data_IF_004736755773
#
_entry.id   IF_004736755773
#
_cell.length_a   1.000
_cell.length_b   1.000
_cell.length_c   1.000
_cell.angle_alpha   90.00
_cell.angle_beta   90.00
_cell.angle_gamma   90.00
#
_symmetry.space_group_name_H-M   'P 1'
#
loop_
_entity.id
_entity.type
_entity.pdbx_description
1 polymer ?
#
# COMPACT_ATOMS: atom_id res chain seq x y z
N UNK A 1 15.59 -6.57 3.32
CA UNK A 1 13.97 -6.99 3.26
C UNK A 1 12.76 -6.28 2.15
N UNK A 2 12.12 -6.57 1.64
CA UNK A 2 11.46 -5.72 0.93
C UNK A 2 10.52 -4.63 1.78
N UNK A 3 10.03 -3.44 1.06
CA UNK A 3 9.93 -2.80 1.81
C UNK A 3 8.64 -2.40 1.16
N UNK A 4 7.33 -2.64 1.83
CA UNK A 4 6.01 -1.73 0.99
C UNK A 4 5.62 -0.24 1.82
N UNK A 5 5.98 0.34 1.37
CA UNK A 5 5.07 2.05 1.61
C UNK A 5 3.54 2.49 1.19
N UNK A 6 2.52 2.41 2.05
CA UNK A 6 1.13 2.76 1.74
C UNK A 6 1.37 4.22 2.10
N UNK A 7 0.55 5.28 1.08
CA UNK A 7 0.48 6.27 1.61
C UNK A 7 -1.10 6.87 1.21
N UNK A 8 -1.58 7.59 1.45
CA UNK A 8 -2.99 8.45 1.36
C UNK A 8 -3.54 9.00 2.73
N UNK A 9 -4.99 9.36 2.20
CA UNK A 9 -5.84 9.74 3.50
C UNK A 9 -6.64 8.28 3.94
N UNK A 10 -7.19 7.70 2.89
CA UNK A 10 -7.59 6.28 3.56
C UNK A 10 -7.17 5.05 3.39
N UNK A 11 -8.03 3.99 3.82
CA UNK A 11 -7.05 2.70 2.99
C UNK A 11 -5.63 2.26 3.56
N UNK A 12 -4.86 2.97 4.16
CA UNK A 12 -3.31 2.61 4.61
C UNK A 12 -3.01 1.34 5.50
N UNK A 13 -3.87 1.26 6.37
CA UNK A 13 -4.20 0.19 7.40
C UNK A 13 -4.44 -1.11 6.47
N UNK A 14 -5.54 -1.15 5.59
CA UNK A 14 -6.19 -2.32 5.34
C UNK A 14 -5.19 -2.84 3.92
N UNK A 15 -4.93 -1.90 3.27
CA UNK A 15 -4.00 -2.18 2.35
C UNK A 15 -2.60 -3.05 2.96
N UNK A 16 -1.91 -2.56 4.12
CA UNK A 16 -0.79 -3.04 4.20
C UNK A 16 -1.26 -4.09 5.37
N UNK A 17 -2.54 -4.54 5.71
CA UNK A 17 -2.47 -6.13 6.44
C UNK A 17 -3.25 -6.84 5.29
N UNK A 18 -3.99 -6.73 4.04
CA UNK A 18 -3.80 -7.42 2.81
C UNK A 18 -2.35 -7.73 2.71
N UNK A 19 -1.14 -6.95 2.22
CA UNK A 19 -0.19 -7.45 1.71
C UNK A 19 -0.31 -8.85 2.67
N UNK A 20 0.43 -8.27 3.77
CA UNK A 20 0.86 -8.98 4.72
C UNK A 20 0.43 -10.26 4.90
N UNK A 21 -1.15 -10.45 4.63
CA UNK A 21 -2.01 -11.76 5.21
C UNK A 21 -1.64 -12.51 3.92
N UNK A 22 -1.63 -12.00 2.42
CA UNK A 22 -1.45 -12.58 1.48
C UNK A 22 -0.06 -13.10 1.48
N UNK A 23 1.11 -12.82 1.60
CA UNK A 23 2.70 -13.27 1.61
C UNK A 23 2.62 -14.00 2.64
N UNK A 24 1.99 -13.87 4.21
CA UNK A 24 3.43 -14.27 5.11
C UNK A 24 3.79 -15.42 5.58
N UNK A 25 2.44 -16.55 4.64
CA UNK A 25 2.64 -18.05 4.83
C UNK A 25 3.95 -18.78 4.49
N UNK A 26 4.76 -17.89 3.10
CA UNK A 26 5.97 -18.00 2.32
C UNK A 26 6.93 -16.80 2.46
N UNK A 27 6.09 -15.86 3.17
CA UNK A 27 7.16 -14.84 2.65
C UNK A 27 7.03 -14.31 4.16
N UNK A 28 8.12 -14.36 5.41
CA UNK A 28 7.46 -13.85 6.63
C UNK A 28 7.63 -12.59 6.37
N UNK A 29 6.34 -11.51 6.49
CA UNK A 29 6.43 -10.11 6.66
C UNK A 29 5.56 -9.55 7.74
N UNK A 30 6.45 -8.63 8.18
CA UNK A 30 6.06 -7.32 9.11
C UNK A 30 5.60 -6.40 8.68
N UNK A 31 4.60 -5.93 9.60
CA UNK A 31 3.59 -4.97 9.76
C UNK A 31 3.99 -4.15 10.55
N UNK A 32 3.74 -2.43 9.94
CA UNK A 32 3.77 -1.18 11.06
C UNK A 32 2.83 -0.66 10.46
N UNK A 33 1.76 -0.05 11.61
CA UNK A 33 0.64 1.05 11.03
C UNK A 33 0.15 1.23 12.36
N UNK A 34 -1.26 1.85 12.15
CA UNK A 34 -1.77 2.75 13.08
C UNK A 34 -2.53 1.60 14.51
N UNK A 35 -2.96 0.26 13.88
CA UNK A 35 -3.15 -0.72 14.63
C UNK A 35 -2.29 -1.56 15.76
N UNK A 36 -1.10 -1.71 15.18
CA UNK A 36 -0.29 -2.50 15.77
C UNK A 36 0.96 -2.42 14.96
N UNK A 37 2.63 -3.04 15.37
CA UNK A 37 3.37 -3.27 14.76
C UNK A 37 3.79 -4.86 15.53
N UNK A 38 3.92 -5.71 14.50
CA UNK A 38 3.51 -7.34 14.00
C UNK A 38 4.78 -7.84 13.18
N UNK A 39 6.12 -8.87 13.53
CA UNK A 39 6.49 -9.39 13.49
C UNK A 39 7.10 -10.52 13.98
N UNK A 40 6.85 -11.66 13.33
CA UNK A 40 6.98 -13.31 14.25
C UNK A 40 5.83 -12.99 14.84
N UNK A 41 6.54 -13.72 16.22
CA UNK A 41 5.37 -13.81 17.54
C UNK A 41 5.17 -12.49 18.08
N UNK A 42 5.58 -11.48 17.94
CA UNK A 42 5.65 -9.94 18.44
C UNK A 42 4.72 -9.07 17.68
N UNK A 43 4.26 -9.16 19.38
CA UNK A 43 2.41 -7.56 18.91
C UNK A 43 2.95 -6.78 19.73
N UNK A 44 3.42 -5.24 19.10
CA UNK A 44 3.37 -4.13 20.10
C UNK A 44 2.13 -2.96 19.47
N UNK A 45 1.72 -2.08 20.14
CA UNK A 45 0.82 -1.35 19.87
C UNK A 45 1.23 0.05 19.82
N UNK A 46 1.34 0.61 18.80
CA UNK A 46 1.69 1.72 18.28
C UNK A 46 1.59 2.95 18.81
N UNK A 47 2.71 4.09 19.26
CA UNK A 47 2.02 5.51 19.32
C UNK A 47 1.80 6.60 18.49
N UNK A 48 1.80 6.20 17.00
CA UNK A 48 1.97 7.12 16.08
C UNK A 48 1.58 5.58 14.66
N UNK A 49 1.01 6.13 13.85
CA UNK A 49 0.87 5.47 12.66
C UNK A 49 2.08 5.36 12.08
N UNK A 50 3.07 5.81 12.05
CA UNK A 50 3.84 6.14 11.49
C UNK A 50 5.44 6.51 12.74
N UNK A 51 5.91 5.35 13.33
CA UNK A 51 6.65 5.96 14.84
C UNK A 51 7.88 6.60 14.28
N UNK A 52 7.94 7.49 15.07
CA UNK A 52 9.70 8.35 15.11
C UNK A 52 10.71 7.66 14.43
N UNK A 53 11.86 8.41 13.86
CA UNK A 53 12.59 7.55 12.78
C UNK A 53 13.78 6.63 14.10
N UNK A 54 13.62 7.17 14.97
CA UNK A 54 14.88 5.61 16.05
C UNK A 54 14.17 4.74 16.19
N UNK A 55 13.13 4.46 17.13
CA UNK A 55 12.05 3.49 17.15
C UNK A 55 11.79 2.55 15.71
N UNK A 56 11.35 3.44 14.74
CA UNK A 56 11.23 2.95 13.32
C UNK A 56 12.20 2.16 12.69
N UNK A 57 13.56 2.54 12.69
CA UNK A 57 14.80 1.95 12.27
C UNK A 57 15.12 0.42 13.21
N UNK A 58 14.89 0.88 15.15
CA UNK A 58 14.86 -0.38 15.90
C UNK A 58 14.61 -1.26 15.09
N UNK A 59 12.69 -1.14 15.32
CA UNK A 59 12.00 -2.39 14.78
C UNK A 59 12.25 -2.85 13.41
N UNK A 60 12.66 -1.73 12.38
CA UNK A 60 12.98 -2.68 11.07
C UNK A 60 14.26 -3.56 11.42
N UNK A 61 15.12 -3.47 12.28
CA UNK A 61 16.45 -4.00 12.83
C UNK A 61 15.77 -5.21 13.45
N UNK A 62 15.50 -5.25 14.10
CA UNK A 62 14.26 -6.43 15.04
C UNK A 62 13.69 -7.72 13.98
N UNK A 63 12.95 -6.57 13.48
CA UNK A 63 12.77 -7.55 12.19
C UNK A 63 13.53 -8.26 11.21
N UNK A 64 14.55 -7.56 10.86
CA UNK A 64 15.30 -8.35 10.05
C UNK A 64 16.12 -9.12 10.81
N UNK A 65 16.28 -9.53 11.98
CA UNK A 65 16.83 -10.70 12.76
C UNK A 65 15.70 -11.69 13.23
N UNK A 66 14.87 -10.95 13.20
CA UNK A 66 14.11 -12.30 13.22
C UNK A 66 13.05 -12.91 11.98
N UNK A 67 14.11 -12.78 11.11
CA UNK A 67 14.16 -13.51 9.52
C UNK A 67 12.93 -12.96 8.91
N UNK A 68 11.92 -12.03 9.24
CA UNK A 68 11.42 -11.22 7.84
C UNK A 68 11.62 -10.94 6.76
N UNK A 69 11.14 -11.03 5.77
CA UNK A 69 11.84 -10.91 4.40
C UNK A 69 11.04 -10.09 3.57
N UNK A 70 10.10 -9.27 4.46
CA UNK A 70 9.26 -8.40 3.70
C UNK A 70 8.51 -7.33 4.97
N UNK A 71 7.87 -6.11 4.72
CA UNK A 71 7.07 -5.45 5.73
C UNK A 71 6.45 -4.52 5.09
N UNK A 72 5.53 -4.39 5.37
CA UNK A 72 4.37 -3.67 4.87
C UNK A 72 4.05 -2.62 5.93
N UNK A 73 4.71 -1.07 5.23
CA UNK A 73 4.41 0.13 6.38
C UNK A 73 3.46 0.77 5.92
N UNK A 74 2.76 1.76 6.94
CA UNK A 74 1.66 2.97 6.93
C UNK A 74 2.73 4.04 7.10
N UNK A 75 3.18 4.89 5.79
CA UNK A 75 3.67 5.71 5.76
C UNK A 75 2.85 6.63 5.62
N UNK A 76 2.39 7.89 6.92
CA UNK A 76 1.59 8.86 7.22
C UNK A 76 2.17 10.25 6.34
N UNK A 77 1.06 11.10 6.03
CA UNK A 77 1.81 12.61 5.48
C UNK A 77 2.31 13.27 6.80
N UNK A 78 2.35 12.84 8.19
CA UNK A 78 2.99 13.73 9.11
C UNK A 78 4.78 12.96 9.23
N UNK A 79 4.63 11.45 8.95
CA UNK A 79 5.73 10.77 9.12
C UNK A 79 6.83 11.45 7.86
N UNK A 80 6.18 11.78 6.84
CA UNK A 80 6.82 12.17 5.94
C UNK A 80 7.51 13.11 5.66
N UNK A 81 6.50 14.20 6.36
CA UNK A 81 6.98 15.62 6.32
C UNK A 81 7.73 16.07 8.05
N UNK A 82 8.24 15.36 8.81
CA UNK A 82 8.77 15.06 10.04
C UNK A 82 9.90 13.88 9.44
N UNK A 83 10.47 13.70 8.40
CA UNK A 83 11.10 12.71 8.22
C UNK A 83 11.53 11.66 8.77
N UNK A 84 10.52 11.08 9.55
CA UNK A 84 10.63 9.64 10.41
C UNK A 84 11.02 8.53 9.29
N UNK A 85 10.46 8.30 8.06
CA UNK A 85 10.79 7.28 7.50
C UNK A 85 12.33 7.86 6.10
N UNK A 86 12.89 8.87 6.61
CA UNK A 86 13.91 9.09 6.24
C UNK A 86 15.12 7.92 6.10
N UNK A 87 15.95 7.43 4.91
CA UNK A 87 16.65 6.52 5.17
C UNK A 87 16.13 5.04 4.92
N UNK A 88 14.81 5.12 5.11
CA UNK A 88 14.53 3.66 4.49
C UNK A 88 13.91 3.75 2.92
N UNK A 89 14.40 3.12 1.84
CA UNK A 89 14.19 2.98 0.20
C UNK A 89 13.34 1.68 0.03
N UNK A 90 12.02 2.33 -0.31
CA UNK A 90 10.92 1.37 -0.41
C UNK A 90 10.63 0.61 -1.96
N UNK A 91 11.24 -0.62 -1.54
CA UNK A 91 10.66 -1.54 -3.15
C UNK A 91 9.28 -1.23 -3.86
N UNK A 92 8.25 -0.80 -3.31
CA UNK A 92 7.24 -0.52 -3.39
C UNK A 92 6.40 1.13 -2.29
N UNK A 93 6.00 1.64 -3.61
CA UNK A 93 5.40 2.70 -2.81
C UNK A 93 3.66 3.08 -3.77
N UNK A 94 2.99 3.05 -2.42
CA UNK A 94 1.49 2.36 -2.81
C UNK A 94 1.23 4.10 -2.52
N UNK A 95 -0.35 5.11 -3.43
CA UNK A 95 -0.74 5.72 -2.86
C UNK A 95 -2.41 5.21 -3.42
N UNK A 96 -3.12 5.48 -2.17
CA UNK A 96 -4.63 5.35 -1.96
C UNK A 96 -5.38 6.42 -2.91
N UNK A 97 -5.66 7.48 -1.84
CA UNK A 97 -6.60 8.42 -2.24
C UNK A 97 -6.23 9.99 -1.31
N UNK A 98 -6.28 10.87 -1.99
CA UNK A 98 -6.22 12.77 -1.19
C UNK A 98 -7.54 12.79 -1.18
N UNK A 99 -8.15 13.05 0.12
CA UNK A 99 -9.02 13.50 0.75
C UNK A 99 -8.98 14.76 1.82
N UNK A 100 -9.75 15.45 1.87
CA UNK A 100 -9.97 16.77 3.16
C UNK A 100 -9.57 16.00 4.52
N UNK A 101 -8.09 16.52 5.14
CA UNK A 101 -7.70 15.73 6.22
C UNK A 101 -6.63 17.07 6.82
N UNK A 102 -6.33 16.65 8.05
CA UNK A 102 -5.12 17.28 8.32
C UNK A 102 -4.23 18.42 8.25
N UNK A 103 -5.80 19.41 8.09
CA UNK A 103 -5.17 20.34 7.75
C UNK A 103 -5.01 21.99 8.41
N UNK A 104 -5.27 21.16 9.85
CA UNK A 104 -4.28 21.43 11.20
C UNK A 104 -3.28 21.56 11.48
N UNK A 105 -2.72 20.24 10.58
CA UNK A 105 -1.11 20.46 11.01
C UNK A 105 -0.45 21.21 9.03
N UNK A 106 -1.26 20.64 8.03
CA UNK A 106 -0.62 21.02 6.75
C UNK A 106 -0.95 22.28 5.89
N UNK A 107 -1.80 22.75 6.79
CA UNK A 107 -2.58 24.20 6.15
C UNK A 107 -3.26 24.08 5.15
N UNK A 108 -2.60 23.54 4.00
CA UNK A 108 -4.01 23.42 2.26
C UNK A 108 -3.17 21.98 1.91
N UNK A 109 -4.51 21.72 1.65
CA UNK A 109 -4.34 20.55 0.37
C UNK A 109 -3.22 20.62 -0.21
N UNK A 110 -2.65 21.14 -1.22
CA UNK A 110 -1.50 21.21 -2.01
C UNK A 110 -0.27 20.96 -0.41
N UNK A 111 0.01 21.28 0.31
CA UNK A 111 0.91 21.13 1.28
C UNK A 111 1.01 19.47 1.84
N UNK A 112 -0.30 18.88 1.83
CA UNK A 112 -0.49 17.41 2.19
C UNK A 112 -0.37 16.68 1.23
N UNK A 113 -0.28 17.16 -0.08
CA UNK A 113 -0.24 16.33 -0.99
C UNK A 113 1.28 16.20 -1.02
N UNK A 114 2.00 17.67 -1.13
CA UNK A 114 3.47 17.54 -1.51
C UNK A 114 3.91 17.32 0.01
N UNK A 115 3.77 16.75 1.08
CA UNK A 115 3.93 15.41 1.78
C UNK A 115 3.85 14.05 1.62
N UNK A 116 2.68 14.12 1.12
CA UNK A 116 2.82 12.37 0.50
C UNK A 116 3.70 12.31 -0.68
N UNK A 117 3.88 13.40 -1.95
CA UNK A 117 4.79 12.78 -2.94
C UNK A 117 6.23 12.80 -2.41
N UNK A 118 6.15 12.97 -1.17
CA UNK A 118 7.99 12.33 -0.97
C UNK A 118 7.87 11.23 -0.94
N UNK A 119 7.36 10.30 -0.74
CA UNK A 119 7.15 9.05 -0.60
C UNK A 119 7.51 8.30 -2.53
N UNK A 120 7.23 8.89 -3.15
CA UNK A 120 7.26 8.71 -4.76
C UNK A 120 8.59 9.44 -5.24
N UNK A 121 8.74 10.80 -4.80
CA UNK A 121 10.14 12.11 -5.28
C UNK A 121 11.46 11.52 -4.85
N UNK A 122 11.70 10.77 -3.69
CA UNK A 122 12.79 10.57 -2.70
C UNK A 122 12.90 9.09 -2.15
N UNK A 123 12.12 8.63 -1.65
CA UNK A 123 11.77 7.33 -1.23
C UNK A 123 11.73 6.13 -1.72
N UNK A 124 10.97 5.78 -2.99
CA UNK A 124 10.80 4.85 -3.64
C UNK A 124 12.43 4.92 -4.07
N UNK A 125 12.54 3.28 -4.52
CA UNK A 125 13.55 2.89 -5.34
C UNK A 125 13.42 3.20 -6.75
N UNK A 126 14.52 4.01 -7.56
CA UNK A 126 14.74 3.91 -8.99
C UNK A 126 14.30 2.61 -9.18
N UNK A 127 14.65 1.05 -9.33
CA UNK A 127 14.05 0.09 -9.62
C UNK A 127 12.98 -0.59 -9.16
N UNK A 128 12.23 0.21 -8.25
CA UNK A 128 10.87 -0.17 -7.87
C UNK A 128 9.75 0.26 -8.44
N UNK A 129 8.59 0.29 -7.63
CA UNK A 129 7.65 0.20 -8.31
C UNK A 129 6.29 1.63 -7.54
N UNK A 130 5.98 1.82 -8.22
CA UNK A 130 4.81 3.34 -7.25
C UNK A 130 3.69 2.91 -8.16
N UNK A 131 2.53 2.44 -7.55
CA UNK A 131 1.20 2.15 -7.25
C UNK A 131 0.42 2.95 -7.09
N UNK A 132 0.20 3.55 -8.32
CA UNK A 132 -1.08 5.07 -8.21
C UNK A 132 -2.60 4.55 -8.60
N UNK A 133 -3.33 5.15 -7.03
CA UNK A 133 -4.55 5.14 -7.96
C UNK A 133 -4.96 5.90 -9.22
N UNK A 134 -5.55 5.22 -10.33
CA UNK A 134 -5.81 6.44 -11.51
C UNK A 134 -6.93 7.13 -11.11
N UNK A 135 -8.12 6.90 -10.46
CA UNK A 135 -9.50 7.27 -10.03
C UNK A 135 -9.37 8.66 -9.32
N UNK A 136 -8.12 8.38 -8.48
CA UNK A 136 -7.93 9.88 -7.98
C UNK A 136 -7.20 11.52 -8.89
N UNK A 137 -7.64 12.44 -8.37
CA UNK A 137 -7.45 13.85 -9.03
C UNK A 137 -5.71 13.96 -9.09
N UNK A 138 -4.75 13.59 -7.92
CA UNK A 138 -3.47 13.71 -7.87
C UNK A 138 -2.28 12.40 -8.93
N UNK A 139 -3.53 11.57 -9.61
CA UNK A 139 -2.72 10.71 -10.41
C UNK A 139 -1.62 11.38 -11.01
N UNK A 140 -1.77 12.19 -11.96
CA UNK A 140 -0.95 13.16 -12.95
C UNK A 140 0.18 13.31 -12.50
N UNK A 141 -0.11 14.60 -11.12
CA UNK A 141 0.77 15.05 -10.83
C UNK A 141 1.92 13.44 -10.23
N UNK A 142 1.19 12.81 -9.22
CA UNK A 142 2.18 11.59 -8.93
C UNK A 142 2.73 10.65 -9.82
N UNK A 143 2.38 10.53 -11.14
CA UNK A 143 2.87 9.96 -12.01
C UNK A 143 4.27 10.79 -12.14
N UNK A 144 3.94 11.99 -12.54
CA UNK A 144 5.40 12.95 -13.22
C UNK A 144 6.27 13.15 -12.09
N UNK A 145 5.91 13.05 -11.27
CA UNK A 145 7.01 13.33 -10.07
C UNK A 145 7.94 11.35 -9.42
N UNK A 146 7.11 10.33 -9.94
CA UNK A 146 7.93 9.22 -9.77
C UNK A 146 8.97 8.99 -10.10
N UNK A 147 9.91 8.46 -9.15
CA UNK A 147 11.31 8.33 -9.63
C UNK A 147 11.45 6.72 -9.86
N UNK A 148 10.42 5.94 -9.57
CA UNK A 148 9.74 4.52 -10.06
C UNK A 148 9.32 4.65 -11.10
N UNK A 149 8.88 3.13 -11.74
CA UNK A 149 7.69 2.62 -13.02
C UNK A 149 6.70 3.46 -12.21
N UNK A 150 5.83 3.56 -12.65
CA UNK A 150 4.22 3.89 -12.51
C UNK A 150 3.30 2.65 -13.30
N UNK A 151 2.71 2.16 -12.02
CA UNK A 151 1.18 1.20 -12.32
C UNK A 151 0.71 1.89 -11.72
N UNK A 152 -0.83 1.92 -12.46
CA UNK A 152 -1.90 2.65 -12.17
C UNK A 152 -2.88 1.40 -12.28
N UNK A 153 -3.75 1.67 -10.87
CA UNK A 153 -4.68 0.70 -10.67
C UNK A 153 -6.49 1.40 -10.44
N UNK A 154 -7.52 1.64 -10.95
CA UNK A 154 -8.63 1.58 -11.21
C UNK A 154 -9.96 1.11 -11.18
N UNK A 155 -10.98 1.59 -10.56
CA UNK A 155 -12.45 0.88 -10.86
C UNK A 155 -12.65 1.85 -12.67
N UNK A 156 -12.96 3.04 -12.47
CA UNK A 156 -14.03 4.09 -13.41
C UNK A 156 -12.71 4.12 -14.68
N UNK A 157 -11.62 4.21 -14.14
CA UNK A 157 -10.79 4.72 -15.45
C UNK A 157 -10.28 3.52 -16.29
N UNK A 158 -9.49 3.69 -17.48
CA UNK A 158 -8.49 2.26 -17.90
C UNK A 158 -7.61 2.41 -17.38
N UNK A 159 -6.80 1.36 -16.79
CA UNK A 159 -5.49 1.07 -15.72
C UNK A 159 -4.70 0.06 -16.36
N UNK A 160 -3.67 -0.39 -15.81
CA UNK A 160 -3.01 -1.66 -15.96
C UNK A 160 -3.63 -3.00 -14.92
N UNK A 161 -4.22 -2.62 -13.80
CA UNK A 161 -5.12 -2.92 -12.74
C UNK A 161 -6.06 -2.47 -12.93
N UNK A 162 -7.04 -3.46 -13.47
CA UNK A 162 -8.90 -2.87 -13.67
C UNK A 162 -9.77 -3.69 -13.03
N UNK A 163 -10.56 -3.23 -12.17
CA UNK A 163 -11.67 -3.94 -11.79
C UNK A 163 -12.98 -3.63 -12.42
N UNK A 164 -13.50 -4.62 -12.91
CA UNK A 164 -15.01 -4.25 -13.96
C UNK A 164 -15.79 -5.74 -13.34
N UNK A 165 -17.17 -5.74 -13.60
CA UNK A 165 -18.12 -6.30 -13.20
C UNK A 165 -18.25 -6.67 -12.01
N UNK A 166 -18.05 -5.63 -11.32
CA UNK A 166 -18.05 -5.65 -9.56
C UNK A 166 -19.63 -5.74 -8.93
N UNK A 167 -19.49 -7.04 -8.08
CA UNK A 167 -20.98 -7.62 -7.38
C UNK A 167 -20.49 -7.46 -5.82
N UNK A 168 -21.73 -6.67 -5.37
CA UNK A 168 -21.56 -6.85 -4.15
C UNK A 168 -22.47 -7.54 -3.20
N UNK A 169 -22.15 -8.36 -2.13
CA UNK A 169 -23.29 -9.27 -1.26
C UNK A 169 -23.08 -8.46 0.27
N UNK A 170 -23.93 -9.29 1.32
CA UNK A 170 -23.29 -9.61 2.42
C UNK A 170 -22.57 -10.45 2.86
N UNK A 171 -21.97 -11.47 2.17
CA UNK A 171 -21.28 -12.64 2.23
C UNK A 171 -19.82 -12.04 1.30
N UNK A 172 -19.47 -10.38 1.10
CA UNK A 172 -18.38 -10.50 0.02
C UNK A 172 -18.04 -9.78 -0.91
N UNK A 173 -17.86 -9.62 -1.91
CA UNK A 173 -17.38 -9.13 -3.34
C UNK A 173 -16.91 -9.69 -4.21
N UNK A 174 -17.28 -9.52 -5.41
CA UNK A 174 -16.52 -10.48 -6.38
C UNK A 174 -16.16 -9.47 -7.48
N UNK A 175 -15.77 -9.60 -8.01
CA UNK A 175 -14.52 -8.54 -9.50
C UNK A 175 -14.35 -9.22 -10.41
N UNK A 176 -14.06 -8.60 -12.08
CA UNK A 176 -13.22 -9.64 -12.38
C UNK A 176 -12.08 -8.29 -12.72
N UNK A 177 -10.96 -9.47 -12.37
CA UNK A 177 -9.48 -7.89 -12.38
C UNK A 177 -9.32 -8.10 -14.21
N UNK A 178 -9.00 -7.21 -14.78
CA UNK A 178 -8.60 -7.31 -16.12
C UNK A 178 -6.86 -6.41 -15.91
N UNK A 179 -6.27 -7.04 -16.24
CA UNK A 179 -4.55 -7.17 -16.55
C UNK A 179 -3.68 -7.65 -17.01
N UNK A 180 -2.88 -7.17 -18.06
CA UNK A 180 -2.41 -7.45 -19.43
C UNK A 180 -3.19 -8.04 -20.32
N UNK A 181 -4.17 -7.55 -20.57
CA UNK A 181 -5.58 -8.38 -21.73
C UNK A 181 -6.07 -9.16 -21.32
N UNK A 182 -6.35 -10.02 -20.08
CA UNK A 182 -6.88 -10.99 -19.31
C UNK A 182 -7.74 -10.86 -18.08
N UNK A 183 -8.64 -11.25 -18.08
CA UNK A 183 -9.84 -11.73 -17.18
C UNK A 183 -9.53 -12.16 -16.35
N UNK A 184 -9.47 -12.02 -14.61
CA UNK A 184 -9.01 -13.01 -14.00
C UNK A 184 -10.23 -12.31 -12.57
N UNK A 185 -10.97 -13.78 -12.19
CA UNK A 185 -12.06 -13.65 -11.12
C UNK A 185 -11.71 -13.63 -9.91
N UNK A 186 -11.62 -12.46 -9.08
CA UNK A 186 -11.22 -12.30 -7.97
C UNK A 186 -12.76 -12.30 -7.12
N UNK A 187 -12.53 -12.64 -6.10
CA UNK A 187 -13.18 -12.71 -4.71
C UNK A 187 -12.69 -12.48 -3.23
N UNK A 188 -13.81 -12.30 -2.41
CA UNK A 188 -12.83 -11.71 -1.30
C UNK A 188 -13.92 -11.32 -0.41
N UNK A 189 -14.04 -11.89 0.96
CA UNK A 189 -15.29 -11.42 2.22
C UNK A 189 -15.25 -9.66 2.35
N UNK A 190 -14.41 -9.07 1.84
CA UNK A 190 -14.50 -7.60 2.19
C UNK A 190 -15.70 -6.87 0.99
N UNK A 191 -16.51 -6.10 1.84
CA UNK A 191 -17.78 -5.76 0.88
C UNK A 191 -17.12 -3.69 1.14
N UNK A 192 -17.67 -3.57 0.07
CA UNK A 192 -17.36 -1.87 -0.55
C UNK A 192 -16.64 -1.61 -2.01
N UNK A 193 -16.97 -0.52 -2.32
CA UNK A 193 -15.69 0.28 -3.20
C UNK A 193 -14.57 0.38 -3.11
N UNK A 194 -14.78 0.99 -2.06
CA UNK A 194 -13.25 1.23 -0.99
C UNK A 194 -11.91 0.08 -0.99
N UNK A 195 -13.07 -1.03 -0.60
CA UNK A 195 -12.23 -2.37 -0.49
C UNK A 195 -11.12 -2.94 -1.89
N UNK A 196 -12.58 -2.87 -2.80
CA UNK A 196 -12.31 -3.13 -4.11
C UNK A 196 -10.75 -2.74 -4.49
N UNK A 197 -10.93 -1.37 -4.37
CA UNK A 197 -9.37 -0.15 -4.63
C UNK A 197 -8.33 -1.07 -3.71
N UNK A 198 -8.65 -0.74 -2.54
CA UNK A 198 -7.44 -1.51 -1.54
C UNK A 198 -6.85 -2.63 -2.00
N UNK A 199 -7.72 -3.75 -2.33
CA UNK A 199 -7.37 -5.05 -2.79
C UNK A 199 -6.28 -4.93 -4.46
N UNK A 200 -7.43 -4.07 -5.77
CA UNK A 200 -6.58 -3.54 -6.40
C UNK A 200 -5.14 -3.08 -6.56
N UNK A 201 -4.85 -2.16 -5.49
CA UNK A 201 -3.73 -1.79 -4.89
C UNK A 201 -2.29 -3.10 -4.64
N UNK A 202 -3.21 -3.79 -3.41
CA UNK A 202 -2.62 -4.80 -2.83
C UNK A 202 -1.77 -5.74 -4.01
N UNK A 203 -2.90 -6.19 -4.98
CA UNK A 203 -2.62 -7.42 -5.60
C UNK A 203 -1.48 -6.89 -6.99
N UNK A 204 -2.07 -5.50 -7.50
CA UNK A 204 -0.68 -4.65 -8.10
C UNK A 204 0.58 -4.61 -7.31
N UNK A 205 0.82 -4.38 -6.39
CA UNK A 205 2.05 -4.16 -5.52
C UNK A 205 2.74 -5.15 -5.12
N UNK A 206 1.87 -6.37 -5.12
CA UNK A 206 2.71 -8.10 -5.04
C UNK A 206 3.30 -8.24 -6.56
N UNK A 207 2.28 -8.37 -7.32
CA UNK A 207 2.14 -9.03 -8.74
C UNK A 207 3.44 -8.40 -9.10
N UNK A 208 3.93 -6.77 -9.25
CA UNK A 208 4.78 -6.13 -10.27
C UNK A 208 6.58 -6.04 -8.89
N UNK A 209 6.08 -6.53 -7.48
CA UNK A 209 6.95 -6.90 -7.16
C UNK A 209 7.60 -8.36 -6.99
N UNK A 210 7.03 -9.07 -8.09
CA UNK A 210 7.52 -10.36 -8.04
C UNK A 210 6.97 -11.92 -7.52
N UNK A 211 5.59 -11.57 -6.87
CA UNK A 211 4.79 -12.61 -6.64
C UNK A 211 3.75 -13.08 -7.77
N UNK A 212 3.56 -14.25 -7.27
CA UNK A 212 2.44 -14.79 -8.50
C UNK A 212 0.92 -14.56 -8.40
N UNK A 213 0.86 -13.88 -9.87
CA UNK A 213 -0.78 -13.47 -9.51
C UNK A 213 -1.93 -13.75 -9.38
N UNK A 214 -1.61 -15.49 -9.91
CA UNK A 214 -2.87 -16.98 -9.39
C UNK A 214 -2.84 -16.80 -8.01
N UNK A 215 -1.78 -16.84 -7.64
CA UNK A 215 -2.05 -17.55 -5.77
C UNK A 215 -2.18 -15.72 -5.46
N UNK A 216 -1.83 -15.22 -5.08
CA UNK A 216 -2.36 -13.82 -5.09
C UNK A 216 -3.95 -13.68 -4.95
N UNK A 217 -4.70 -13.84 -6.09
CA UNK A 217 -5.80 -13.80 -6.30
C UNK A 217 -6.93 -15.39 -5.53
N UNK A 218 -6.00 -16.30 -5.46
CA UNK A 218 -6.49 -17.17 -4.51
C UNK A 218 -7.01 -17.16 -2.80
N UNK A 219 -5.65 -16.15 -2.35
CA UNK A 219 -5.35 -15.62 -0.98
C UNK A 219 -6.33 -14.41 -0.88
N UNK A 220 -6.81 -13.92 -1.67
CA UNK A 220 -7.90 -12.60 -1.93
C UNK A 220 -9.08 -13.47 -1.19
N UNK A 221 -9.55 -14.81 -1.72
CA UNK A 221 -10.63 -15.12 -1.37
C UNK A 221 -11.02 -15.41 0.20
N UNK A 222 -9.60 -15.33 0.66
CA UNK A 222 -9.47 -15.56 2.42
C UNK A 222 -9.55 -14.46 2.99
N UNK A 223 -9.55 -12.78 2.56
CA UNK A 223 -9.01 -11.55 3.10
C UNK A 223 -10.49 -11.40 3.60
#
# INVERSE_FOLDING_TARGET
>A
MKMYGVTGTNGKSTITNIIRDIINDKTPCGYIGTIAIKYGDIELQPNLTTPDALFLQSKLADMVRCGMKACALEVSSHGLAQHRVDGISFDCAIFTNLTYDHLDFHGTMENYFEAKSLLFKNLVKEDGVSVINKDDEKYGALKDCSKARVISYAINSEADYRAINIKMSSQGTQFDLVYSGHMYPVKTNLVGNFNVYNLLAAIAALNETGYDLERIIEKCAHI
#
